data_IF_855854183054
#
_entry.id   IF_855854183054
#
_cell.length_a   1.000
_cell.length_b   1.000
_cell.length_c   1.000
_cell.angle_alpha   90.00
_cell.angle_beta   90.00
_cell.angle_gamma   90.00
#
_symmetry.space_group_name_H-M   'P 1'
#
loop_
_entity.id
_entity.type
_entity.pdbx_description
1 polymer ?
#
# COMPACT_ATOMS: atom_id res chain seq x y z
N UNK A 1 4.15 10.51 -6.44
CA UNK A 1 5.10 10.62 -5.37
C UNK A 1 6.13 9.16 -6.64
N UNK A 2 7.37 8.94 -6.64
CA UNK A 2 8.22 7.74 -7.12
C UNK A 2 8.31 7.19 -5.81
N UNK A 3 7.64 5.63 -5.78
CA UNK A 3 7.91 4.28 -4.96
C UNK A 3 9.20 3.59 -5.26
N UNK A 4 10.37 3.63 -4.66
CA UNK A 4 11.35 2.87 -5.44
C UNK A 4 12.09 1.68 -4.82
N UNK A 5 11.08 2.07 -3.50
CA UNK A 5 11.89 0.73 -2.22
C UNK A 5 10.83 0.41 -1.00
N UNK A 6 11.10 -0.97 -0.46
CA UNK A 6 9.94 -1.15 0.21
C UNK A 6 9.49 -0.49 1.77
N UNK A 7 10.92 0.30 2.05
CA UNK A 7 10.53 1.56 3.26
C UNK A 7 9.76 2.42 2.62
N UNK A 8 9.59 2.92 1.54
CA UNK A 8 9.27 3.75 0.76
C UNK A 8 7.90 3.61 0.69
N UNK A 9 7.47 2.41 0.82
CA UNK A 9 5.64 2.17 0.41
C UNK A 9 5.04 1.94 1.32
N UNK A 10 6.12 1.23 2.52
CA UNK A 10 5.41 0.76 4.06
C UNK A 10 5.06 2.42 4.57
N UNK A 11 6.14 3.67 4.65
CA UNK A 11 6.09 4.86 4.95
C UNK A 11 4.83 5.64 4.15
N UNK A 12 4.51 5.46 2.81
CA UNK A 12 3.21 5.77 2.30
C UNK A 12 1.90 5.28 2.97
N UNK A 13 2.16 3.71 2.89
CA UNK A 13 0.38 2.98 3.46
C UNK A 13 0.74 3.21 5.05
N UNK A 14 1.59 3.33 5.43
CA UNK A 14 1.66 3.95 7.34
C UNK A 14 0.97 5.59 7.13
N UNK A 15 1.26 6.07 6.31
CA UNK A 15 0.75 7.43 6.35
C UNK A 15 -0.54 7.69 6.01
N UNK A 16 -1.43 7.17 4.51
CA UNK A 16 -2.51 6.78 4.13
C UNK A 16 -3.36 5.99 5.38
N UNK A 17 -2.53 4.97 6.03
CA UNK A 17 -3.59 5.05 7.40
C UNK A 17 -4.14 5.49 8.50
N UNK A 18 -2.68 6.66 8.99
CA UNK A 18 -2.91 7.65 9.94
C UNK A 18 -4.09 8.87 9.31
N UNK A 19 -3.29 9.04 7.63
CA UNK A 19 -4.81 9.86 7.39
C UNK A 19 -6.31 9.64 7.44
N UNK A 20 -6.29 8.18 7.49
CA UNK A 20 -7.98 7.63 7.70
C UNK A 20 -8.26 7.50 9.18
N UNK A 21 -7.12 7.63 10.17
CA UNK A 21 -7.70 7.86 11.65
C UNK A 21 -7.59 6.13 12.12
N UNK A 22 -7.16 5.14 11.40
CA UNK A 22 -7.29 3.57 11.46
C UNK A 22 -6.16 3.31 12.65
N UNK A 23 -6.40 2.87 13.39
CA UNK A 23 -5.79 1.84 14.45
C UNK A 23 -4.92 0.79 13.54
N UNK A 24 -3.26 0.01 13.66
CA UNK A 24 -3.05 -1.00 12.51
C UNK A 24 -3.85 -1.92 13.39
N UNK A 25 -4.80 -2.24 14.60
CA UNK A 25 -5.43 -3.40 14.87
C UNK A 25 -6.73 -2.87 13.98
N UNK A 26 -7.22 -2.06 13.60
CA UNK A 26 -8.59 -1.79 12.75
C UNK A 26 -7.97 -1.78 11.27
N UNK A 27 -6.84 -1.68 11.15
CA UNK A 27 -6.86 -1.89 9.36
C UNK A 27 -6.36 -3.10 9.48
N UNK A 28 -5.72 -4.30 10.50
CA UNK A 28 -5.78 -5.83 10.31
C UNK A 28 -6.55 -6.89 10.26
N UNK A 29 -7.94 -6.40 11.19
CA UNK A 29 -9.08 -7.09 11.75
C UNK A 29 -9.87 -6.60 10.23
N UNK A 30 -10.18 -5.69 9.33
CA UNK A 30 -10.77 -5.83 8.15
C UNK A 30 -10.81 -6.16 6.91
N UNK A 31 -9.48 -6.99 7.20
CA UNK A 31 -8.71 -7.81 5.93
C UNK A 31 -7.82 -9.30 6.78
N UNK A 32 -8.67 -9.86 8.12
CA UNK A 32 -8.48 -10.95 8.25
C UNK A 32 -6.74 -10.71 8.37
N UNK A 33 -5.85 -9.53 8.76
CA UNK A 33 -4.75 -9.93 9.48
C UNK A 33 -4.51 -9.34 10.82
N UNK A 34 -3.27 -9.90 11.41
CA UNK A 34 -3.12 -9.73 12.93
C UNK A 34 -1.95 -8.28 12.54
N UNK A 35 -2.64 -7.47 13.95
CA UNK A 35 -2.17 -6.14 14.17
C UNK A 35 -0.39 -6.35 13.87
N UNK A 36 0.50 -7.42 14.69
CA UNK A 36 1.29 -7.73 14.61
C UNK A 36 2.26 -7.42 13.37
N UNK A 37 1.46 -8.18 11.81
CA UNK A 37 1.54 -8.01 10.84
C UNK A 37 1.59 -6.99 10.17
N UNK A 38 0.81 -6.10 10.08
CA UNK A 38 0.31 -4.41 10.16
C UNK A 38 1.65 -3.68 10.63
N UNK A 39 2.05 -3.95 12.07
CA UNK A 39 3.45 -3.11 12.56
C UNK A 39 5.03 -3.72 11.90
N UNK A 40 4.51 -5.31 11.70
CA UNK A 40 6.14 -5.63 10.89
C UNK A 40 6.23 -5.27 9.53
N UNK A 41 4.90 -5.05 8.45
CA UNK A 41 5.07 -4.36 7.20
C UNK A 41 5.33 -2.78 7.57
N UNK A 42 4.72 -1.97 8.49
CA UNK A 42 5.09 -0.67 9.13
C UNK A 42 6.97 0.03 9.58
N UNK A 43 7.47 -1.13 9.90
CA UNK A 43 8.55 -1.04 10.64
C UNK A 43 9.62 -1.97 9.58
N UNK A 44 9.25 -3.21 9.50
CA UNK A 44 10.43 -3.95 8.61
C UNK A 44 9.90 -4.65 7.15
N UNK A 45 9.36 -3.73 6.07
CA UNK A 45 8.84 -4.58 5.21
C UNK A 45 9.38 -5.42 4.63
N UNK A 46 10.60 -5.60 4.54
CA UNK A 46 11.66 -6.17 3.95
C UNK A 46 11.21 -7.98 3.95
N UNK A 47 11.11 -8.69 2.84
CA UNK A 47 10.24 -10.35 3.33
C UNK A 47 8.85 -9.81 2.95
N UNK A 48 7.90 -9.04 3.38
CA UNK A 48 6.48 -9.15 3.35
C UNK A 48 5.89 -9.69 2.10
N UNK A 49 5.09 -10.62 2.42
CA UNK A 49 4.42 -11.47 1.51
C UNK A 49 3.44 -10.62 0.31
N UNK A 50 3.92 -10.53 -0.93
CA UNK A 50 2.68 -9.74 -1.78
C UNK A 50 1.59 -9.45 -1.54
N UNK A 51 0.69 -10.95 -0.87
CA UNK A 51 -0.71 -10.69 -0.27
C UNK A 51 -0.68 -10.16 1.05
N UNK A 52 -0.05 -10.24 1.43
CA UNK A 52 0.26 -9.07 2.76
C UNK A 52 -0.27 -8.02 2.44
N UNK A 53 0.62 -7.01 1.31
CA UNK A 53 0.82 -6.14 0.65
C UNK A 53 -0.58 -5.61 0.37
N UNK A 54 -1.07 -6.44 -0.53
CA UNK A 54 -2.71 -6.44 -1.10
C UNK A 54 -3.54 -6.25 0.06
N UNK A 55 -3.58 -7.03 0.32
CA UNK A 55 -4.79 -6.94 1.85
C UNK A 55 -4.40 -5.95 2.71
N UNK A 56 -3.65 -5.36 2.83
CA UNK A 56 -3.20 -3.72 3.59
C UNK A 56 -3.86 -2.33 2.28
N UNK A 57 -3.50 -2.84 0.98
CA UNK A 57 -3.74 -2.21 0.18
C UNK A 57 -5.48 -2.17 -0.13
N UNK A 58 -6.05 -2.91 0.05
CA UNK A 58 -7.56 -3.35 0.04
C UNK A 58 -8.25 -2.65 1.53
N UNK A 59 -7.34 -3.14 2.77
CA UNK A 59 -7.87 -2.37 3.81
C UNK A 59 -7.71 -0.69 3.69
N UNK A 60 -7.13 -0.54 3.04
CA UNK A 60 -6.86 0.95 2.73
C UNK A 60 -7.28 1.92 1.58
N UNK A 61 -8.16 1.06 0.91
CA UNK A 61 -8.52 1.18 -0.39
C UNK A 61 -7.84 2.24 -1.09
N UNK A 62 -6.58 1.05 -1.62
CA UNK A 62 -5.98 1.60 -2.51
C UNK A 62 -5.72 0.55 -3.29
N UNK A 63 -5.05 1.50 -4.57
CA UNK A 63 -4.50 0.43 -6.20
C UNK A 63 -2.60 0.16 -6.22
N UNK A 64 -2.43 -0.61 -6.54
CA UNK A 64 -1.24 -0.65 -7.30
C UNK A 64 -1.30 -0.24 -8.65
N UNK A 65 -0.16 0.80 -8.65
CA UNK A 65 -0.26 1.13 -10.42
C UNK A 65 1.55 1.07 -10.25
N UNK A 66 2.06 0.22 -11.40
CA UNK A 66 3.65 0.14 -12.10
C UNK A 66 3.46 0.86 -13.37
N UNK A 67 4.83 1.97 -13.44
CA UNK A 67 4.71 2.70 -14.17
C UNK A 67 6.08 2.62 -14.65
N UNK A 68 6.69 2.78 -16.00
CA UNK A 68 7.93 2.83 -16.47
C UNK A 68 8.97 3.97 -15.39
N UNK A 69 9.88 3.71 -15.12
CA UNK A 69 10.78 4.86 -14.50
C UNK A 69 11.17 6.49 -15.16
N UNK A 70 10.82 7.18 -14.58
CA UNK A 70 11.56 8.59 -15.31
C UNK A 70 10.48 9.07 -16.20
N UNK A 71 9.32 8.17 -16.64
CA UNK A 71 8.57 8.94 -17.61
C UNK A 71 7.43 9.67 -16.23
N UNK A 72 6.96 10.46 -17.67
CA UNK A 72 5.49 11.31 -16.47
C UNK A 72 4.20 10.46 -16.91
N UNK A 73 3.65 9.58 -16.04
CA UNK A 73 2.45 9.76 -15.78
C UNK A 73 1.32 10.11 -16.53
N UNK A 74 1.00 9.89 -17.55
CA UNK A 74 0.01 10.52 -18.24
C UNK A 74 -0.93 10.43 -18.42
N UNK A 75 -1.84 11.23 -17.78
CA UNK A 75 -3.29 10.80 -16.57
C UNK A 75 -4.13 10.23 -17.57
N UNK A 76 -3.73 10.23 -19.11
CA UNK A 76 -4.59 10.07 -20.39
C UNK A 76 -5.16 8.77 -20.73
N UNK A 77 -4.55 7.68 -19.93
CA UNK A 77 -4.71 6.24 -20.56
C UNK A 77 -5.72 5.18 -20.15
N UNK A 78 -6.71 6.10 -19.72
CA UNK A 78 -7.84 5.29 -19.10
C UNK A 78 -9.15 5.32 -19.70
N UNK A 79 -9.43 6.25 -20.77
CA UNK A 79 -10.24 5.82 -21.93
C UNK A 79 -10.44 4.95 -23.34
N UNK A 80 -9.71 4.25 -23.27
CA UNK A 80 -10.50 2.77 -24.00
C UNK A 80 -10.81 2.12 -23.50
N UNK A 81 -12.36 2.01 -23.16
CA UNK A 81 -13.60 0.86 -22.93
C UNK A 81 -12.76 -0.07 -23.75
N UNK A 82 -12.82 -1.10 -23.49
CA UNK A 82 -13.15 -2.69 -23.92
C UNK A 82 -14.84 -3.46 -23.57
#
# INVERSE_FOLDING_TARGET
MKITSAQMLAHTLRNERKKRNQSQSKTADSVGLKQATVSAFENNPDGTRLETLFKLLAALDLELQVTPRGKPVDPKTWDQEW
#
